data_IF_085348566099
#
_entry.id   IF_085348566099
#
_cell.length_a   1.000
_cell.length_b   1.000
_cell.length_c   1.000
_cell.angle_alpha   90.00
_cell.angle_beta   90.00
_cell.angle_gamma   90.00
#
_symmetry.space_group_name_H-M   'P 1'
#
loop_
_entity.id
_entity.type
_entity.pdbx_description
1 polymer ?
#
# COMPACT_ATOMS: atom_id res chain seq x y z
N UNK A 1 3.42 -27.87 6.26
CA UNK A 1 3.05 -28.16 5.05
C UNK A 1 2.31 -26.29 5.11
N UNK A 2 2.87 -25.54 4.30
CA UNK A 2 2.50 -23.96 3.75
C UNK A 2 1.71 -23.91 3.23
N UNK A 3 0.63 -23.19 3.39
CA UNK A 3 -0.62 -22.77 2.98
C UNK A 3 -0.43 -21.24 2.67
N UNK A 4 -1.11 -21.04 1.56
CA UNK A 4 -0.74 -19.69 0.44
C UNK A 4 -1.00 -18.35 1.48
N UNK A 5 -1.48 -18.20 2.31
CA UNK A 5 -1.82 -17.06 3.27
C UNK A 5 -0.46 -16.88 4.33
N UNK A 6 -0.02 -18.20 4.51
CA UNK A 6 1.71 -18.32 5.43
C UNK A 6 2.46 -17.49 4.61
N UNK A 7 3.05 -17.36 3.63
CA UNK A 7 3.31 -16.96 2.71
C UNK A 7 3.61 -14.90 2.49
N UNK A 8 2.41 -14.48 3.49
CA UNK A 8 2.04 -13.19 3.22
C UNK A 8 3.36 -12.83 4.12
N UNK A 9 3.96 -11.41 4.15
CA UNK A 9 4.72 -11.41 5.48
C UNK A 9 6.18 -11.59 5.30
N UNK A 10 7.16 -11.08 6.14
CA UNK A 10 8.44 -12.11 5.97
C UNK A 10 9.26 -11.32 4.76
N UNK A 11 8.89 -10.25 3.94
CA UNK A 11 9.45 -9.73 2.82
C UNK A 11 11.09 -9.52 2.92
N UNK A 12 11.41 -9.02 1.91
CA UNK A 12 12.81 -8.88 1.71
C UNK A 12 13.45 -7.66 2.19
N UNK A 13 13.80 -6.66 3.18
CA UNK A 13 14.82 -5.56 3.35
C UNK A 13 16.20 -5.87 2.47
N UNK A 14 15.92 -4.37 1.65
CA UNK A 14 17.07 -4.39 0.75
C UNK A 14 17.60 -2.82 0.43
N UNK A 15 19.04 -2.98 0.39
CA UNK A 15 19.52 -1.29 0.73
C UNK A 15 19.61 -0.73 -0.59
N UNK A 16 19.42 0.84 -1.09
CA UNK A 16 20.10 0.94 -2.29
C UNK A 16 21.22 1.72 -2.07
N UNK A 17 22.08 0.50 -3.78
CA UNK A 17 23.19 0.92 -3.88
C UNK A 17 23.80 1.89 -4.91
N UNK A 18 23.03 2.75 -5.23
CA UNK A 18 23.05 3.77 -6.30
C UNK A 18 22.50 5.02 -6.09
N UNK A 19 21.55 5.12 -5.73
CA UNK A 19 20.97 6.08 -5.94
C UNK A 19 20.99 6.62 -4.39
N UNK A 20 20.98 6.29 -3.35
CA UNK A 20 21.50 6.70 -2.19
C UNK A 20 22.25 8.11 -1.71
N UNK A 21 22.36 9.05 -0.97
CA UNK A 21 23.42 10.08 -1.08
C UNK A 21 24.66 9.66 -0.26
N UNK A 22 25.55 10.28 -0.49
CA UNK A 22 27.39 10.16 -0.11
C UNK A 22 27.51 11.11 1.16
N UNK A 23 27.05 10.36 2.17
CA UNK A 23 26.93 11.43 3.93
C UNK A 23 26.57 10.15 4.83
N UNK A 24 26.90 9.07 4.43
CA UNK A 24 27.00 7.89 5.76
C UNK A 24 25.54 7.51 5.61
N UNK A 25 24.52 8.32 5.53
CA UNK A 25 23.18 6.98 5.45
C UNK A 25 22.71 6.44 4.55
N UNK A 26 22.06 5.82 5.21
CA UNK A 26 21.39 4.42 4.70
C UNK A 26 19.95 4.52 4.13
N UNK A 27 19.52 4.14 3.02
CA UNK A 27 18.46 3.67 2.58
C UNK A 27 17.51 2.48 2.03
N UNK A 28 16.70 1.93 2.70
CA UNK A 28 16.43 0.49 2.78
C UNK A 28 14.89 0.34 2.63
N UNK A 29 14.78 -0.57 1.49
CA UNK A 29 13.19 -0.70 0.70
C UNK A 29 12.68 -1.74 0.89
N UNK A 30 11.92 -2.28 1.82
CA UNK A 30 11.00 -2.86 2.06
C UNK A 30 9.75 -3.43 0.88
N UNK A 31 10.68 -4.65 0.66
CA UNK A 31 9.57 -5.00 -1.07
C UNK A 31 8.71 -6.03 -0.76
N UNK A 32 7.37 -5.23 -0.57
CA UNK A 32 6.45 -5.69 0.09
C UNK A 32 5.55 -6.38 -1.75
N UNK A 33 5.94 -6.09 -2.92
CA UNK A 33 5.83 -6.69 -4.03
C UNK A 33 5.82 -8.16 -3.98
N UNK A 34 6.62 -8.56 -2.62
CA UNK A 34 6.72 -10.27 -2.71
C UNK A 34 5.66 -10.95 -2.47
N UNK A 35 5.00 -10.08 -1.52
CA UNK A 35 3.70 -10.98 -1.16
C UNK A 35 2.67 -11.64 -2.19
N UNK A 36 2.21 -12.55 -1.94
CA UNK A 36 1.55 -13.53 -2.85
C UNK A 36 0.53 -12.70 -3.69
N UNK A 37 -0.45 -11.78 -3.30
CA UNK A 37 -1.01 -10.91 -4.33
C UNK A 37 -0.53 -9.71 -4.79
N UNK A 38 1.16 -9.44 -4.80
CA UNK A 38 1.65 -8.50 -5.31
C UNK A 38 1.74 -7.18 -4.38
N UNK A 39 1.00 -6.92 -2.53
CA UNK A 39 1.38 -5.80 -2.72
C UNK A 39 1.24 -5.85 -1.30
N UNK A 40 1.48 -4.67 -0.43
CA UNK A 40 1.71 -4.34 1.35
C UNK A 40 0.31 -4.78 2.18
N UNK A 41 -0.72 -4.77 0.92
CA UNK A 41 -2.69 -4.53 1.20
C UNK A 41 -2.32 -6.24 1.49
N UNK A 42 -2.22 -7.24 1.29
CA UNK A 42 -1.92 -8.65 1.73
C UNK A 42 -2.38 -8.94 2.93
N UNK A 43 -1.43 -8.37 3.62
CA UNK A 43 -1.18 -7.84 5.02
C UNK A 43 -2.38 -7.62 5.85
N UNK A 44 -2.97 -6.43 5.62
CA UNK A 44 -4.23 -5.94 5.94
C UNK A 44 -5.42 -6.74 5.81
N UNK A 45 -5.52 -7.21 4.16
CA UNK A 45 -6.88 -8.00 3.88
C UNK A 45 -6.44 -9.15 4.60
N UNK A 46 -5.70 -9.58 5.14
CA UNK A 46 -5.49 -11.04 5.57
C UNK A 46 -5.91 -11.00 6.99
N UNK A 47 -5.59 -9.48 7.64
CA UNK A 47 -5.95 -9.36 9.58
C UNK A 47 -6.82 -8.93 9.19
N UNK A 48 -7.88 -8.02 8.19
CA UNK A 48 -8.89 -7.96 8.39
C UNK A 48 -10.06 -8.84 8.17
N UNK A 49 -9.99 -9.91 7.61
CA UNK A 49 -10.40 -11.22 7.40
C UNK A 49 -10.49 -12.02 8.63
N UNK A 50 -9.57 -12.49 9.13
CA UNK A 50 -8.51 -13.44 10.25
C UNK A 50 -9.50 -13.02 11.14
N UNK A 51 -9.26 -11.77 11.76
CA UNK A 51 -10.04 -10.91 13.08
C UNK A 51 -11.11 -10.91 13.16
N UNK A 52 -11.45 -10.70 11.63
CA UNK A 52 -13.25 -10.65 11.87
C UNK A 52 -13.89 -12.48 12.04
N UNK A 53 -13.22 -12.83 11.45
CA UNK A 53 -13.44 -14.49 11.29
C UNK A 53 -13.27 -14.98 13.62
N UNK A 54 -12.10 -14.88 13.89
CA UNK A 54 -12.08 -14.97 15.16
C UNK A 54 -12.93 -13.90 16.46
N UNK A 55 -13.61 -12.94 16.47
CA UNK A 55 -14.48 -12.35 16.22
C UNK A 55 -15.63 -12.86 16.93
N UNK A 56 -16.17 -13.77 15.34
CA UNK A 56 -17.85 -14.45 14.90
C UNK A 56 -18.58 -13.43 14.18
N UNK A 57 -17.86 -12.39 13.15
CA UNK A 57 -18.57 -11.19 12.84
C UNK A 57 -18.64 -11.75 11.37
N UNK A 58 -17.59 -12.28 10.83
CA UNK A 58 -18.08 -13.30 9.35
C UNK A 58 -17.56 -14.87 9.46
N UNK A 59 -18.33 -15.67 8.66
CA UNK A 59 -18.07 -17.14 8.47
C UNK A 59 -17.46 -17.02 6.74
N UNK A 60 -17.12 -18.11 6.38
CA UNK A 60 -17.15 -18.57 5.30
C UNK A 60 -18.54 -18.92 4.40
N UNK A 61 -18.84 -18.34 2.97
CA UNK A 61 -19.89 -18.48 2.31
C UNK A 61 -20.48 -16.46 2.31
N UNK A 62 -20.38 -16.07 3.22
CA UNK A 62 -20.78 -14.46 3.69
C UNK A 62 -20.17 -13.79 2.42
N UNK A 63 -21.02 -12.64 2.10
CA UNK A 63 -20.49 -11.34 1.43
C UNK A 63 -19.84 -10.58 1.91
N UNK A 64 -18.54 -10.33 1.55
CA UNK A 64 -17.77 -8.95 1.87
C UNK A 64 -17.85 -7.59 0.55
N UNK A 65 -18.01 -7.16 1.36
CA UNK A 65 -17.77 -5.19 0.53
C UNK A 65 -16.88 -4.83 1.30
N UNK A 66 -16.03 -3.83 0.17
CA UNK A 66 -14.75 -3.29 0.00
C UNK A 66 -15.03 -2.12 -0.96
N UNK A 67 -14.58 -0.74 -0.26
CA UNK A 67 -14.39 0.13 -1.22
C UNK A 67 -12.87 0.39 -1.18
N UNK A 68 -11.88 0.16 -2.75
CA UNK A 68 -10.87 -0.16 -2.94
C UNK A 68 -10.09 1.03 -3.86
N UNK A 69 -8.93 1.20 -3.87
CA UNK A 69 -7.99 1.47 -5.02
C UNK A 69 -7.30 0.63 -5.68
N UNK A 70 -7.40 -0.93 -5.35
CA UNK A 70 -6.50 -1.64 -6.47
C UNK A 70 -5.97 -2.91 -5.77
N UNK A 71 -5.14 -2.06 -4.82
CA UNK A 71 -4.03 -3.55 -4.48
C UNK A 71 -4.92 -4.06 -3.04
N UNK A 72 -6.12 -3.59 -2.26
CA UNK A 72 -6.58 -4.05 -1.63
C UNK A 72 -7.49 -4.82 -1.95
N UNK A 73 -8.26 -4.57 -2.41
CA UNK A 73 -9.31 -5.05 -3.79
C UNK A 73 -8.58 -6.70 -4.26
N UNK A 74 -7.19 -6.24 -4.61
CA UNK A 74 -6.62 -7.46 -5.53
C UNK A 74 -6.31 -8.63 -3.73
N UNK A 75 -5.84 -8.11 -2.63
CA UNK A 75 -5.41 -8.49 -2.05
C UNK A 75 -7.09 -9.58 -1.12
N UNK A 76 -7.66 -8.69 -0.92
CA UNK A 76 -9.13 -9.23 -0.75
C UNK A 76 -9.78 -10.32 -1.37
N UNK A 77 -9.44 -10.00 -3.08
CA UNK A 77 -10.09 -10.99 -3.55
C UNK A 77 -9.16 -12.70 -3.45
N UNK A 78 -7.86 -12.50 -3.45
CA UNK A 78 -7.20 -13.63 -2.77
C UNK A 78 -7.37 -14.38 -2.04
N UNK A 79 -7.57 -13.76 -0.96
CA UNK A 79 -8.29 -14.41 0.47
C UNK A 79 -9.55 -14.41 0.25
N UNK A 80 -10.20 -13.96 -0.20
CA UNK A 80 -12.08 -14.55 -0.21
C UNK A 80 -12.06 -15.72 -1.18
N UNK A 81 -11.18 -15.58 -2.01
CA UNK A 81 -11.35 -17.44 -3.05
C UNK A 81 -10.64 -18.27 -2.32
N UNK A 82 -9.25 -18.02 -1.13
CA UNK A 82 -8.72 -19.05 -0.29
C UNK A 82 -9.77 -19.60 0.48
N UNK A 83 -10.59 -18.88 1.34
CA UNK A 83 -11.08 -18.93 2.67
C UNK A 83 -13.18 -19.36 1.74
N UNK A 84 -13.22 -19.01 0.74
CA UNK A 84 -14.64 -19.15 0.27
C UNK A 84 -15.79 -18.27 0.94
N UNK A 85 -15.26 -17.06 0.73
CA UNK A 85 -15.77 -15.51 1.22
C UNK A 85 -16.58 -15.11 -0.36
N UNK A 86 -17.46 -14.98 -0.81
CA UNK A 86 -18.07 -13.71 -2.29
C UNK A 86 -17.69 -12.28 -1.58
N UNK A 87 -16.73 -12.05 -2.40
CA UNK A 87 -16.10 -10.53 -2.59
C UNK A 87 -16.59 -9.46 -3.64
N UNK A 88 -17.12 -8.23 -3.11
CA UNK A 88 -17.75 -7.51 -4.04
C UNK A 88 -16.84 -6.11 -3.60
N UNK A 89 -16.35 -5.89 -4.73
CA UNK A 89 -15.13 -4.70 -4.44
C UNK A 89 -15.89 -3.34 -5.05
N UNK A 90 -15.85 -1.96 -4.79
CA UNK A 90 -16.14 -0.95 -5.01
C UNK A 90 -14.93 0.23 -5.42
N UNK A 91 -15.44 0.06 -6.96
CA UNK A 91 -14.11 1.02 -7.53
C UNK A 91 -14.40 2.05 -8.30
N UNK A 92 -13.21 3.48 -8.78
CA UNK A 92 -13.75 4.25 -9.85
C UNK A 92 -13.45 3.00 -11.05
N UNK A 93 -13.72 3.73 -12.16
CA UNK A 93 -13.59 2.79 -13.64
C UNK A 93 -12.74 3.24 -14.27
N UNK A 94 -11.51 4.09 -13.82
CA UNK A 94 -10.06 4.60 -14.29
C UNK A 94 -8.99 3.64 -13.49
N UNK A 95 -9.61 2.84 -12.85
CA UNK A 95 -8.63 2.13 -12.44
C UNK A 95 -7.75 1.02 -13.40
N UNK A 96 -6.59 0.31 -13.40
CA UNK A 96 -6.01 -0.59 -14.22
C UNK A 96 -6.70 -1.50 -14.84
N UNK A 97 -6.30 -1.86 -16.33
CA UNK A 97 -6.65 -2.96 -16.82
C UNK A 97 -6.17 -4.37 -15.77
N UNK A 98 -4.84 -4.11 -15.85
CA UNK A 98 -4.28 -5.35 -14.64
C UNK A 98 -5.07 -5.54 -13.74
N UNK A 99 -5.38 -4.44 -12.59
CA UNK A 99 -5.91 -4.82 -11.60
C UNK A 99 -7.37 -5.55 -11.38
N UNK A 100 -8.08 -4.70 -12.30
CA UNK A 100 -9.58 -5.07 -12.58
C UNK A 100 -9.42 -6.62 -12.77
N UNK A 101 -8.63 -6.89 -13.96
CA UNK A 101 -8.57 -8.42 -14.32
C UNK A 101 -8.21 -9.49 -13.11
N UNK A 102 -7.09 -9.01 -12.56
CA UNK A 102 -6.82 -9.57 -11.57
C UNK A 102 -7.49 -9.95 -10.54
N UNK A 103 -8.16 -8.80 -9.91
CA UNK A 103 -9.66 -9.10 -8.74
C UNK A 103 -10.62 -10.21 -9.31
N UNK A 104 -11.02 -9.91 -11.09
CA UNK A 104 -12.03 -10.95 -11.55
C UNK A 104 -11.55 -12.04 -11.50
N UNK A 105 -10.37 -12.51 -12.16
CA UNK A 105 -9.08 -13.54 -12.15
C UNK A 105 -9.69 -14.60 -10.59
N UNK A 106 -9.59 -13.63 -9.28
CA UNK A 106 -10.10 -14.54 -7.68
C UNK A 106 -11.37 -14.61 -8.24
N UNK A 107 -12.41 -14.13 -8.72
CA UNK A 107 -13.86 -14.48 -8.50
C UNK A 107 -14.28 -13.45 -7.92
N UNK A 108 -13.84 -12.44 -7.73
CA UNK A 108 -14.33 -10.96 -7.29
C UNK A 108 -15.41 -10.31 -7.94
N UNK A 109 -16.36 -9.76 -7.39
CA UNK A 109 -17.44 -8.94 -8.25
C UNK A 109 -17.41 -7.26 -8.55
N UNK A 110 -16.86 -6.78 -9.54
CA UNK A 110 -16.82 -5.23 -9.51
C UNK A 110 -17.61 -4.49 -9.50
N UNK A 111 -18.09 -3.70 -8.70
CA UNK A 111 -19.10 -2.11 -8.46
C UNK A 111 -18.13 -1.07 -9.17
N UNK A 112 -18.27 -0.68 -10.15
CA UNK A 112 -17.92 0.83 -11.06
C UNK A 112 -18.43 1.90 -10.37
N UNK A 113 -17.93 2.84 -10.14
CA UNK A 113 -18.51 4.06 -9.77
C UNK A 113 -17.77 4.77 -10.90
N UNK A 114 -18.53 6.09 -11.57
CA UNK A 114 -17.48 6.77 -11.95
C UNK A 114 -16.18 7.28 -11.70
N UNK A 115 -15.17 8.06 -12.33
CA UNK A 115 -14.23 8.25 -12.09
C UNK A 115 -14.52 10.10 -11.26
N UNK A 116 -15.65 10.58 -11.64
CA UNK A 116 -15.94 11.91 -10.83
C UNK A 116 -15.91 11.48 -9.50
N UNK A 117 -17.31 10.36 -9.53
CA UNK A 117 -17.44 10.29 -8.30
C UNK A 117 -16.29 9.58 -7.30
N UNK A 118 -14.90 9.06 -7.53
CA UNK A 118 -13.79 9.14 -7.00
C UNK A 118 -13.59 7.85 -5.83
N UNK A 119 -12.55 7.72 -5.10
CA UNK A 119 -12.71 6.66 -3.81
C UNK A 119 -13.72 7.21 -3.16
N UNK A 120 -14.15 8.74 -2.78
CA UNK A 120 -15.30 9.45 -1.82
C UNK A 120 -16.78 8.65 -2.14
N UNK A 121 -16.54 8.27 -3.37
CA UNK A 121 -18.22 8.01 -3.77
C UNK A 121 -18.59 6.31 -3.68
N UNK A 122 -16.99 5.67 -4.20
CA UNK A 122 -17.10 4.46 -3.70
C UNK A 122 -17.07 3.55 -2.20
N UNK A 123 -16.82 4.49 -1.53
CA UNK A 123 -16.70 4.44 0.27
C UNK A 123 -17.82 4.53 0.40
N UNK A 124 -18.83 5.62 0.18
CA UNK A 124 -19.99 6.05 0.49
C UNK A 124 -21.27 4.88 -0.23
N UNK A 125 -20.81 4.39 -1.22
CA UNK A 125 -22.06 3.71 -1.94
C UNK A 125 -21.66 2.20 -1.31
N UNK A 126 -20.56 1.60 -0.57
CA UNK A 126 -20.28 0.44 0.00
C UNK A 126 -20.99 0.78 1.23
N UNK A 127 -20.53 1.78 2.01
CA UNK A 127 -21.55 1.81 3.07
C UNK A 127 -23.20 1.73 3.00
N UNK A 128 -23.35 2.11 2.08
CA UNK A 128 -24.91 1.94 1.84
C UNK A 128 -25.22 0.54 1.28
N UNK A 129 -25.04 0.24 0.39
CA UNK A 129 -24.67 -1.31 0.28
C UNK A 129 -24.91 -2.51 1.94
N UNK A 130 -23.73 -2.08 2.66
CA UNK A 130 -23.75 -2.49 3.54
C UNK A 130 -24.86 -2.43 4.78
N UNK A 131 -25.36 -0.90 4.99
CA UNK A 131 -26.52 -0.57 5.73
C UNK A 131 -28.13 -1.01 4.75
N UNK A 132 -28.14 -1.64 3.38
CA UNK A 132 -28.97 -2.37 2.53
C UNK A 132 -29.14 -3.56 2.95
N UNK A 133 -27.73 -4.51 3.54
CA UNK A 133 -27.91 -5.75 3.71
C UNK A 133 -27.65 -6.90 3.18
N UNK A 134 -26.31 -5.74 2.26
CA UNK A 134 -25.93 -6.39 0.84
C UNK A 134 -24.77 -7.10 1.29
N UNK A 135 -24.61 -7.31 2.37
CA UNK A 135 -22.71 -7.75 2.54
C UNK A 135 -22.33 -7.23 4.08
N UNK A 136 -21.47 -7.58 4.13
CA UNK A 136 -20.33 -6.87 5.31
C UNK A 136 -19.50 -6.08 4.77
N UNK A 137 -19.30 -5.06 5.18
CA UNK A 137 -18.46 -3.99 5.20
C UNK A 137 -16.95 -4.22 6.06
N UNK A 138 -15.74 -4.48 5.07
CA UNK A 138 -14.65 -4.57 6.23
C UNK A 138 -14.40 -3.24 6.76
N UNK A 139 -14.46 -2.28 5.65
CA UNK A 139 -14.36 -0.63 6.25
C UNK A 139 -12.41 -0.06 6.54
N UNK A 140 -11.68 -0.65 5.50
CA UNK A 140 -10.15 -0.61 5.63
C UNK A 140 -9.75 0.36 6.44
N UNK A 141 -10.64 1.80 6.07
CA UNK A 141 -10.40 3.31 6.73
C UNK A 141 -10.62 3.51 7.54
N UNK A 142 -11.79 2.68 9.03
CA UNK A 142 -11.58 2.87 9.63
C UNK A 142 -11.34 1.41 10.49
N UNK A 143 -11.17 0.30 9.98
CA UNK A 143 -10.65 -0.78 10.31
C UNK A 143 -9.68 -1.15 11.23
N UNK A 144 -9.50 -1.19 12.62
CA UNK A 144 -7.98 -0.91 13.45
C UNK A 144 -7.45 -2.29 12.85
N UNK A 145 -8.03 -3.62 12.72
CA UNK A 145 -7.16 -4.78 11.95
C UNK A 145 -6.17 -4.01 10.90
N UNK A 146 -6.65 -3.43 9.88
CA UNK A 146 -5.83 -2.89 9.35
C UNK A 146 -3.84 -2.22 9.94
N UNK A 147 -3.99 -1.40 10.70
CA UNK A 147 -2.60 -0.88 11.49
C UNK A 147 -2.99 -2.22 12.34
N UNK A 148 -3.25 -3.07 12.77
CA UNK A 148 -3.08 -4.16 13.56
C UNK A 148 -2.15 -5.09 12.19
N UNK A 149 -2.28 -5.55 11.23
CA UNK A 149 -1.16 -6.06 10.85
C UNK A 149 -0.41 -5.78 10.61
N UNK A 150 0.41 -4.16 10.75
CA UNK A 150 1.75 -3.51 10.26
C UNK A 150 2.18 -3.63 11.95
N UNK A 151 1.51 -3.79 12.72
CA UNK A 151 2.02 -3.35 14.05
C UNK A 151 2.32 -4.63 14.62
N UNK A 152 1.75 -6.13 14.19
CA UNK A 152 2.42 -7.48 14.68
C UNK A 152 3.08 -8.15 13.47
N UNK A 153 3.19 -7.46 12.44
CA UNK A 153 4.28 -7.99 11.51
C UNK A 153 5.18 -7.07 10.63
N UNK A 154 4.98 -5.86 9.92
CA UNK A 154 5.77 -5.18 9.15
C UNK A 154 6.63 -4.34 10.27
N UNK A 155 6.35 -4.22 11.52
CA UNK A 155 6.70 -3.17 12.53
C UNK A 155 8.05 -4.16 12.84
N UNK A 156 7.70 -4.87 13.38
CA UNK A 156 8.82 -6.08 14.18
C UNK A 156 9.74 -6.61 13.05
N UNK A 157 9.04 -6.34 11.49
CA UNK A 157 10.41 -7.17 10.84
C UNK A 157 11.83 -6.34 10.55
N UNK A 158 10.81 -4.90 9.97
CA UNK A 158 11.68 -3.78 10.22
C UNK A 158 12.69 -3.46 11.19
N UNK A 159 12.17 -2.96 12.45
CA UNK A 159 13.29 -3.48 13.50
C UNK A 159 14.06 -4.46 13.94
N UNK A 160 13.84 -5.79 13.14
CA UNK A 160 14.80 -7.25 13.31
C UNK A 160 15.84 -7.27 12.01
N UNK A 161 14.99 -6.56 10.95
CA UNK A 161 16.11 -6.81 9.98
C UNK A 161 17.01 -5.62 10.02
N UNK A 162 17.03 -4.24 10.29
CA UNK A 162 17.89 -3.74 10.57
C UNK A 162 18.66 -3.60 12.20
N UNK A 163 18.26 -4.78 13.02
CA UNK A 163 19.02 -4.91 13.95
C UNK A 163 19.00 -3.69 15.29
N UNK A 164 17.57 -3.30 14.97
CA UNK A 164 17.18 -1.78 15.45
C UNK A 164 18.40 -0.97 15.35
N UNK A 165 18.77 -0.44 14.59
CA UNK A 165 19.42 0.91 13.67
C UNK A 165 18.76 1.82 13.28
N UNK A 166 17.52 1.59 12.45
CA UNK A 166 16.66 1.57 11.88
C UNK A 166 16.71 3.61 12.53
N UNK A 167 16.26 4.68 11.94
CA UNK A 167 16.28 6.30 12.39
C UNK A 167 14.87 6.96 11.68
N UNK A 168 14.86 6.31 10.90
CA UNK A 168 13.59 7.04 10.36
C UNK A 168 12.82 6.36 9.38
N UNK A 169 11.46 6.13 9.34
CA UNK A 169 10.57 5.21 8.51
C UNK A 169 9.72 6.39 7.50
N UNK A 170 10.17 6.35 6.36
CA UNK A 170 8.77 6.78 5.61
C UNK A 170 7.90 6.04 4.33
N UNK A 171 6.45 6.40 4.59
CA UNK A 171 5.46 5.94 4.29
C UNK A 171 4.67 6.82 3.88
N UNK A 172 4.48 6.14 2.52
CA UNK A 172 3.28 6.63 1.43
C UNK A 172 1.94 6.64 2.60
N UNK A 173 1.02 7.78 2.16
CA UNK A 173 -0.55 7.89 3.01
C UNK A 173 -1.53 7.80 2.41
N UNK A 174 -1.83 5.99 2.20
CA UNK A 174 -3.30 6.24 1.54
C UNK A 174 -4.05 5.73 2.67
N UNK A 175 -4.69 4.18 2.81
CA UNK A 175 -5.60 4.32 4.13
C UNK A 175 -4.94 4.54 5.17
N UNK A 176 -3.45 4.91 6.03
CA UNK A 176 -3.08 5.12 6.84
C UNK A 176 -2.23 3.85 7.74
N UNK A 177 -3.22 2.68 7.03
CA UNK A 177 -2.91 1.84 8.16
C UNK A 177 -1.18 1.40 8.38
N UNK A 178 -0.65 1.35 7.13
CA UNK A 178 0.89 0.66 7.63
C UNK A 178 2.25 1.99 8.18
N UNK A 179 1.52 3.29 7.80
CA UNK A 179 1.92 4.28 8.78
C UNK A 179 1.53 4.28 10.53
N UNK A 180 0.81 3.83 10.66
CA UNK A 180 -0.16 3.40 12.22
C UNK A 180 0.42 2.77 12.37
N UNK A 181 0.38 1.54 12.22
CA UNK A 181 0.70 0.15 12.94
C UNK A 181 2.00 0.24 12.88
N UNK A 182 3.25 0.76 12.23
CA UNK A 182 4.19 0.56 12.20
C UNK A 182 4.85 1.51 13.21
N UNK A 183 4.00 2.93 13.03
CA UNK A 183 4.73 3.69 14.24
C UNK A 183 4.05 3.78 15.50
N UNK A 184 3.30 2.90 15.77
CA UNK A 184 2.50 2.74 16.91
C UNK A 184 3.79 1.39 17.37
N UNK A 185 4.23 0.35 16.82
CA UNK A 185 5.18 -0.48 17.09
C UNK A 185 6.57 0.13 17.28
N UNK A 186 6.83 1.35 16.49
CA UNK A 186 8.22 1.81 16.84
C UNK A 186 8.14 2.85 18.21
N UNK A 187 7.26 3.45 18.51
CA UNK A 187 7.26 3.76 19.95
C UNK A 187 7.01 3.14 20.83
N UNK A 188 7.43 1.53 21.17
CA UNK A 188 7.13 0.96 21.63
C UNK A 188 8.56 0.72 22.11
N UNK A 189 9.70 0.83 20.87
CA UNK A 189 10.98 0.53 21.10
C UNK A 189 11.99 0.88 22.19
N UNK A 190 13.27 0.83 22.15
CA UNK A 190 14.25 1.45 23.14
C UNK A 190 14.92 2.42 22.59
N UNK A 191 15.13 3.04 21.03
CA UNK A 191 15.15 3.82 20.62
C UNK A 191 14.23 4.60 20.13
N UNK A 192 14.30 6.31 19.47
CA UNK A 192 13.90 6.86 18.92
C UNK A 192 13.38 6.78 17.28
N UNK A 193 12.49 6.35 16.47
CA UNK A 193 12.09 6.23 14.66
C UNK A 193 11.02 7.55 14.87
N UNK A 194 12.28 8.28 13.76
CA UNK A 194 11.13 9.22 13.31
C UNK A 194 10.38 8.60 12.08
N UNK A 195 9.03 9.55 12.20
CA UNK A 195 8.17 9.06 11.08
C UNK A 195 7.77 9.84 10.43
N UNK A 196 7.58 9.40 9.00
CA UNK A 196 7.70 10.29 7.95
C UNK A 196 6.57 9.85 7.13
N UNK A 197 5.07 10.67 7.04
CA UNK A 197 4.42 10.73 6.21
C UNK A 197 4.45 11.57 5.17
N UNK A 198 4.13 10.97 3.79
CA UNK A 198 4.16 11.36 2.25
C UNK A 198 2.77 11.39 1.85
N UNK A 199 2.64 12.25 1.46
CA UNK A 199 1.20 12.85 0.94
C UNK A 199 1.45 13.44 -0.74
N UNK A 200 0.31 13.33 -1.91
CA UNK A 200 0.86 14.22 -2.95
C UNK A 200 0.61 15.35 -2.86
N UNK A 201 1.39 16.12 -3.79
CA UNK A 201 1.70 17.88 -3.63
C UNK A 201 0.44 18.31 -4.29
N UNK A 202 -0.19 19.62 -3.76
CA UNK A 202 -1.67 19.60 -4.03
C UNK A 202 -1.76 20.02 -5.60
N UNK A 203 -2.67 19.18 -6.30
CA UNK A 203 -2.14 19.24 -7.84
C UNK A 203 -2.05 17.84 -8.60
N UNK A 204 -1.06 16.85 -7.52
CA UNK A 204 -0.66 16.09 -8.37
C UNK A 204 -1.54 14.73 -8.22
N UNK A 205 -1.70 13.68 -8.84
CA UNK A 205 -2.60 12.55 -8.65
C UNK A 205 -1.28 11.21 -8.82
N UNK A 206 -1.02 10.47 -7.07
CA UNK A 206 0.26 9.33 -7.16
C UNK A 206 -1.34 8.25 -7.28
N UNK A 207 -1.18 7.42 -7.07
CA UNK A 207 -1.87 5.92 -7.24
C UNK A 207 -1.45 5.75 -5.76
N UNK A 208 -2.72 5.18 -5.36
CA UNK A 208 -1.87 4.84 -3.60
C UNK A 208 -1.67 5.80 -2.78
N UNK A 209 -1.63 7.00 -3.15
CA UNK A 209 -1.07 7.99 -1.90
C UNK A 209 -2.74 9.11 -2.23
N UNK A 210 -2.64 9.53 -0.77
CA UNK A 210 -3.87 10.08 -0.76
C UNK A 210 -3.81 11.27 -0.12
N UNK A 211 -4.04 12.96 -0.40
CA UNK A 211 -3.98 14.00 0.17
C UNK A 211 -5.67 14.26 0.50
N UNK A 212 -6.23 13.38 2.15
CA UNK A 212 -7.62 13.51 2.64
C UNK A 212 -8.15 14.54 2.32
N UNK A 213 -9.57 15.12 2.00
CA UNK A 213 -10.68 16.13 2.55
C UNK A 213 -10.72 16.03 4.09
N UNK A 214 -11.09 16.96 4.92
CA UNK A 214 -11.00 16.42 6.28
C UNK A 214 -12.05 15.39 6.55
N UNK A 215 -13.67 15.39 6.15
CA UNK A 215 -14.44 14.20 6.15
C UNK A 215 -14.60 13.19 5.78
N UNK A 216 -13.22 13.35 4.90
CA UNK A 216 -12.94 11.87 4.28
C UNK A 216 -11.89 11.18 4.86
N UNK A 217 -11.07 12.15 6.46
CA UNK A 217 -9.89 11.77 6.44
C UNK A 217 -10.48 10.24 7.11
N UNK A 218 -9.41 9.04 7.36
CA UNK A 218 -9.29 7.67 7.37
C UNK A 218 -9.61 7.91 9.25
N UNK A 219 -10.04 6.84 9.45
CA UNK A 219 -10.58 7.09 11.24
C UNK A 219 -9.58 6.09 11.95
N UNK A 220 -8.67 5.17 11.30
CA UNK A 220 -7.55 4.36 12.33
C UNK A 220 -6.11 5.56 11.69
N UNK A 221 -6.38 6.79 11.01
CA UNK A 221 -5.40 7.80 11.32
C UNK A 221 -5.28 8.42 12.43
N UNK A 222 -3.96 8.38 12.95
CA UNK A 222 -3.56 9.03 14.23
C UNK A 222 -2.09 9.88 13.78
N UNK A 223 -2.47 11.47 13.76
CA UNK A 223 -1.36 12.47 13.48
C UNK A 223 -0.60 12.55 14.61
N UNK A 224 -0.52 12.58 15.83
CA UNK A 224 0.12 12.03 16.74
C UNK A 224 1.55 10.84 16.98
N UNK A 225 1.47 10.44 15.71
CA UNK A 225 1.95 9.16 15.76
C UNK A 225 3.14 9.49 14.50
N UNK A 226 2.45 10.84 13.63
CA UNK A 226 3.67 11.09 12.54
C UNK A 226 4.49 12.41 13.19
N UNK A 227 5.66 12.52 12.54
CA UNK A 227 6.59 13.85 13.04
C UNK A 227 6.97 14.14 11.90
N UNK A 228 6.85 14.28 10.92
CA UNK A 228 6.80 15.17 10.11
C UNK A 228 5.93 14.64 8.49
N UNK A 229 5.58 15.17 7.74
CA UNK A 229 4.62 15.21 6.02
C UNK A 229 5.20 15.92 5.68
N UNK A 230 5.79 15.13 4.25
CA UNK A 230 6.02 15.51 3.06
C UNK A 230 5.16 15.85 2.08
N UNK A 231 5.63 16.39 1.23
CA UNK A 231 4.48 16.84 -0.05
C UNK A 231 4.93 16.24 -1.19
N UNK A 232 4.72 15.34 -1.85
CA UNK A 232 5.57 14.65 -3.39
C UNK A 232 4.68 14.91 -4.20
N UNK A 233 5.51 15.76 -5.36
CA UNK A 233 4.97 16.16 -6.96
C UNK A 233 5.06 15.00 -7.75
N UNK A 234 4.19 14.27 -8.09
CA UNK A 234 4.11 13.43 -9.42
C UNK A 234 4.88 13.02 -10.04
N UNK A 235 5.20 14.14 -10.59
CA UNK A 235 6.86 13.85 -11.52
C UNK A 235 7.83 13.20 -11.04
N UNK A 236 7.90 13.60 -9.81
CA UNK A 236 9.31 13.12 -9.14
C UNK A 236 8.79 11.78 -8.38
N UNK A 237 8.07 11.27 -8.36
CA UNK A 237 7.40 10.11 -7.84
C UNK A 237 7.96 8.60 -8.88
N UNK A 238 6.79 9.50 -10.34
CA UNK A 238 7.17 8.85 -11.31
C UNK A 238 8.70 8.60 -12.22
N UNK A 239 9.51 9.44 -11.68
CA UNK A 239 10.77 9.59 -12.29
C UNK A 239 11.65 8.80 -11.50
N UNK A 240 11.72 8.88 -9.88
CA UNK A 240 12.04 7.90 -9.04
C UNK A 240 11.77 6.88 -9.13
N UNK A 241 10.43 6.46 -9.50
CA UNK A 241 9.74 4.89 -10.17
C UNK A 241 10.76 4.39 -10.84
N UNK A 242 11.00 5.09 -12.44
CA UNK A 242 12.03 4.93 -13.74
C UNK A 242 13.42 4.54 -13.10
N UNK A 243 14.05 5.43 -12.52
CA UNK A 243 15.15 5.18 -11.55
C UNK A 243 15.62 4.16 -10.85
N UNK A 244 14.79 3.60 -9.56
CA UNK A 244 14.84 2.55 -9.12
C UNK A 244 14.72 1.21 -10.31
N UNK A 245 14.30 1.00 -11.24
CA UNK A 245 14.44 -0.17 -12.38
C UNK A 245 15.48 0.13 -12.88
N UNK A 246 15.98 1.33 -13.51
CA UNK A 246 16.66 1.46 -13.91
C UNK A 246 18.47 1.86 -13.86
N UNK A 247 18.59 1.61 -12.15
CA UNK A 247 19.44 1.77 -11.77
C UNK A 247 19.80 0.87 -10.35
N UNK A 248 18.78 0.33 -9.57
CA UNK A 248 18.48 -0.09 -9.19
C UNK A 248 18.34 -1.63 -9.40
N UNK A 249 17.67 -1.93 -10.68
CA UNK A 249 16.55 -3.59 -10.92
C UNK A 249 15.33 -3.43 -9.22
N UNK A 250 14.52 -2.49 -9.37
CA UNK A 250 13.84 -2.73 -8.09
C UNK A 250 12.32 -1.94 -9.16
N UNK A 251 11.76 -2.83 -9.97
CA UNK A 251 10.53 -2.74 -10.65
C UNK A 251 9.33 -2.83 -9.41
N UNK A 252 8.88 -1.09 -9.35
CA UNK A 252 8.22 -0.73 -8.40
C UNK A 252 6.95 0.38 -9.43
N UNK A 253 5.82 0.10 -8.15
CA UNK A 253 4.79 1.27 -8.71
C UNK A 253 5.04 2.79 -8.63
N UNK A 254 4.14 3.51 -8.48
CA UNK A 254 4.44 5.14 -8.47
C UNK A 254 4.29 5.56 -6.76
N UNK A 255 3.83 4.97 -6.12
CA UNK A 255 3.78 5.22 -4.92
C UNK A 255 4.88 5.05 -3.95
N UNK A 256 5.48 3.83 -4.65
CA UNK A 256 6.74 3.41 -3.97
C UNK A 256 8.51 4.70 -4.61
N UNK A 257 7.55 4.87 -5.86
CA UNK A 257 8.94 6.18 -6.76
C UNK A 257 8.54 7.29 -5.58
N UNK A 258 7.36 7.29 -5.09
CA UNK A 258 7.00 8.94 -4.17
C UNK A 258 7.43 8.17 -2.39
N UNK A 259 7.51 6.96 -2.17
CA UNK A 259 8.02 6.60 -1.01
C UNK A 259 9.54 7.52 -1.18
N UNK A 260 10.23 6.36 -2.22
CA UNK A 260 11.73 6.88 -2.18
C UNK A 260 11.92 8.13 -2.52
N UNK A 261 11.26 9.13 -3.52
CA UNK A 261 11.96 10.17 -3.51
C UNK A 261 11.81 10.89 -1.96
N UNK A 262 10.96 10.42 -1.41
CA UNK A 262 10.49 11.46 0.08
C UNK A 262 12.24 10.90 1.06
N UNK A 263 12.33 9.05 0.81
CA UNK A 263 13.42 8.58 1.60
C UNK A 263 14.90 9.49 1.27
N UNK A 264 15.02 9.70 -0.10
CA UNK A 264 16.17 10.31 -0.66
C UNK A 264 16.04 11.77 -0.13
N UNK A 265 15.46 12.30 0.08
CA UNK A 265 15.21 14.16 0.95
C UNK A 265 15.62 14.04 2.15
N UNK A 266 14.90 12.74 3.00
CA UNK A 266 15.34 12.39 4.53
C UNK A 266 16.70 12.06 4.74
N UNK A 267 17.08 11.20 3.50
CA UNK A 267 18.23 10.73 3.78
C UNK A 267 20.12 11.98 3.73
N UNK A 268 19.22 12.89 2.44
CA UNK A 268 20.34 13.33 2.05
C UNK A 268 20.30 14.82 3.52
N UNK A 269 19.16 15.04 3.96
CA UNK A 269 19.38 15.90 5.06
C UNK A 269 19.42 15.53 6.54
N UNK A 270 19.72 14.13 6.82
CA UNK A 270 19.97 13.36 8.13
C UNK A 270 21.36 12.35 7.62
N UNK A 271 22.92 13.18 7.40
CA UNK A 271 24.19 12.15 7.31
C UNK A 271 23.91 11.39 8.30
N UNK A 272 24.12 10.33 8.16
CA UNK A 272 24.82 8.59 9.04
C UNK A 272 23.26 8.05 9.46
N UNK A 273 21.74 8.72 8.70
CA UNK A 273 20.85 8.01 9.29
C UNK A 273 20.59 6.61 8.33
N UNK A 274 19.71 5.74 9.02
CA UNK A 274 19.26 4.65 8.66
C UNK A 274 17.57 4.57 8.37
N UNK A 275 17.50 5.10 6.74
CA UNK A 275 16.11 5.38 6.49
C UNK A 275 15.45 4.13 5.44
N UNK A 276 14.07 3.85 6.32
CA UNK A 276 13.41 2.69 5.60
C UNK A 276 12.45 3.15 5.14
N UNK A 277 12.26 2.66 3.76
CA UNK A 277 10.73 3.28 2.69
C UNK A 277 9.76 1.60 2.37
N UNK A 278 8.82 1.85 2.31
CA UNK A 278 7.93 0.90 2.03
C UNK A 278 7.90 0.86 0.03
N UNK A 279 8.20 -0.24 0.11
CA UNK A 279 7.72 -0.38 -1.95
C UNK A 279 6.78 -1.69 -2.02
N UNK A 280 4.98 -0.04 -2.00
CA UNK A 280 4.00 -0.88 -1.79
C UNK A 280 3.66 -2.16 -2.77
N UNK A 281 4.33 -2.14 -3.85
CA UNK A 281 4.13 -3.18 -5.09
C UNK A 281 4.80 -3.18 -6.21
N UNK A 282 4.64 -4.16 -7.79
CA UNK A 282 5.22 -4.29 -8.37
C UNK A 282 5.09 -3.19 -9.71
N UNK A 283 5.77 -3.06 -10.61
CA UNK A 283 5.69 -2.36 -11.81
C UNK A 283 4.40 -2.68 -13.12
N UNK A 284 4.49 -3.84 -12.84
CA UNK A 284 3.98 -4.51 -13.80
C UNK A 284 2.51 -4.57 -13.60
N UNK A 285 1.97 -4.01 -12.13
CA UNK A 285 0.37 -3.45 -12.35
C UNK A 285 0.07 -2.21 -13.26
N UNK A 286 1.54 -1.61 -13.71
CA UNK A 286 1.12 0.11 -14.12
C UNK A 286 1.57 -0.02 -15.50
N UNK A 287 2.10 -0.77 -16.45
CA UNK A 287 2.51 -0.89 -17.84
C UNK A 287 1.31 -0.31 -18.85
N UNK A 288 -0.10 -0.89 -18.17
CA UNK A 288 -0.77 -0.14 -19.08
C UNK A 288 -1.21 0.91 -19.00
N UNK A 289 -1.07 1.78 -17.41
CA UNK A 289 -1.07 3.37 -17.53
C UNK A 289 0.11 3.69 -18.36
N UNK A 290 0.98 3.33 -19.13
CA UNK A 290 1.80 4.60 -20.03
C UNK A 290 2.93 5.36 -19.23
N UNK A 291 3.05 5.25 -17.66
CA UNK A 291 4.22 5.36 -16.85
C UNK A 291 5.43 5.03 -17.08
N UNK A 292 5.63 3.95 -17.77
CA UNK A 292 7.28 3.23 -18.47
C UNK A 292 7.03 3.74 -19.68
N UNK A 293 6.10 4.91 -20.63
CA UNK A 293 6.74 4.94 -21.65
C UNK A 293 5.91 4.14 -22.87
N UNK A 294 4.98 5.00 -23.30
CA UNK A 294 4.25 4.36 -24.38
C UNK A 294 4.64 3.90 -25.69
N UNK A 295 5.20 4.89 -26.10
CA UNK A 295 6.23 5.50 -27.48
C UNK A 295 6.89 3.81 -27.34
N UNK A 296 7.65 3.20 -27.28
CA UNK A 296 8.33 2.04 -26.98
C UNK A 296 7.46 0.54 -27.51
N UNK A 297 6.56 0.41 -26.72
CA UNK A 297 4.96 -0.89 -27.17
C UNK A 297 4.50 -0.58 -28.32
N UNK A 298 4.09 0.52 -28.95
CA UNK A 298 3.11 0.91 -30.42
C UNK A 298 4.43 -0.07 -31.52
N UNK A 299 5.74 0.43 -31.37
CA UNK A 299 6.50 0.07 -32.51
C UNK A 299 6.83 -1.74 -32.83
N UNK A 300 6.52 -2.57 -31.42
CA UNK A 300 7.07 -3.82 -31.40
C UNK A 300 5.63 -4.97 -31.78
N UNK A 301 4.34 -4.27 -32.33
CA UNK A 301 3.30 -5.43 -32.58
C UNK A 301 3.56 -5.55 -34.21
N UNK A 302 4.66 -6.32 -34.66
CA UNK A 302 4.91 -6.12 -36.15
C UNK A 302 5.77 -7.25 -36.23
N UNK A 303 5.38 -8.41 -35.47
CA UNK A 303 5.41 -9.87 -35.78
C UNK A 303 4.05 -10.52 -35.82
#
# INVERSE_FOLDING_TARGET
VSTLEQTIGNTPLVKLQRMGPDNGSEVWLKLEGNNPAGSVKDRAALSMIVEAEKRGEIKPGDVLIEATSGNTGIALAMIAALKGYRMKLLMPDNMSQERRAAMRAYGAELVLVTKEQGMEGARDLALEMANRGEGKLLDQFNNPDNPFAHYTTTGPEIWQQTGGRITHFVSSMGTTGTITGVSRFMREQSKPVTIVGLQPEEGSSIPGIRRWPAEYLPGIFNASLVDEVLDIHQRDAENTMRELAAREGIFCGVSSGGAVAGALRVAKANPGAVVVAIICDRGDRYLSTGVFGEEHFSQGAGI
#
